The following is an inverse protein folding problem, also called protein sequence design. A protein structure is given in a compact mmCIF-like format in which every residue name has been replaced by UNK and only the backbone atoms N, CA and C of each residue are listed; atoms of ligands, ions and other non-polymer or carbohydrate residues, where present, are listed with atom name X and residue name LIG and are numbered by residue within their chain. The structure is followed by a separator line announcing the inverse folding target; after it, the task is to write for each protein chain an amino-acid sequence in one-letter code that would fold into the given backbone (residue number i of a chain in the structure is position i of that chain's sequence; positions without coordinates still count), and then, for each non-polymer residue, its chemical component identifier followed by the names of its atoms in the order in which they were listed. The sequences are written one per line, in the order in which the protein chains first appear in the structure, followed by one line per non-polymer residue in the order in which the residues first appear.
data_IF_486068653397
#
_entry.id   IF_486068653397
#
_cell.length_a   1.000
_cell.length_b   1.000
_cell.length_c   1.000
_cell.angle_alpha   90.00
_cell.angle_beta   90.00
_cell.angle_gamma   90.00
#
_symmetry.space_group_name_H-M   'P 1'
#
loop_
_entity.id
_entity.type
_entity.pdbx_description
1 polymer ?
#
# COMPACT_ATOMS: atom_id res chain seq x y z
N UNK A 1 13.37 3.94 30.48
CA UNK A 1 14.55 3.96 29.45
C UNK A 1 15.44 2.42 28.66
N UNK A 2 14.57 2.68 27.88
CA UNK A 2 14.47 1.00 26.99
C UNK A 2 15.47 1.33 26.20
N UNK A 3 16.59 0.84 26.01
CA UNK A 3 17.64 1.00 24.54
C UNK A 3 17.56 0.07 23.92
N UNK A 4 16.44 0.89 22.75
CA UNK A 4 16.90 0.05 21.43
C UNK A 4 17.81 0.12 20.82
N UNK A 5 18.98 -1.15 20.95
CA UNK A 5 19.77 -1.35 20.14
C UNK A 5 19.40 -1.87 18.89
N UNK A 6 19.62 -0.84 18.15
CA UNK A 6 19.70 -0.80 16.31
C UNK A 6 20.77 -1.69 16.26
N UNK A 7 20.43 -3.04 15.96
CA UNK A 7 21.07 -3.95 15.53
C UNK A 7 21.65 -3.31 14.00
N UNK A 8 22.76 -3.27 13.89
CA UNK A 8 23.69 -2.52 12.95
C UNK A 8 24.62 -3.38 12.09
N UNK A 9 23.87 -4.79 11.73
CA UNK A 9 24.69 -6.16 11.51
C UNK A 9 24.00 -6.33 9.99
N UNK A 10 24.57 -6.23 8.75
CA UNK A 10 24.16 -6.85 7.74
C UNK A 10 24.29 -8.21 7.47
N UNK A 11 24.55 -9.05 8.53
CA UNK A 11 24.67 -10.26 8.21
C UNK A 11 22.96 -11.07 8.91
N UNK A 12 22.15 -10.31 9.33
CA UNK A 12 21.53 -11.10 10.22
C UNK A 12 20.08 -11.19 9.12
N UNK A 13 20.41 -11.60 7.96
CA UNK A 13 18.62 -11.78 6.94
C UNK A 13 18.81 -13.29 7.46
N UNK A 14 17.50 -13.43 7.79
CA UNK A 14 16.72 -14.93 8.43
C UNK A 14 16.20 -15.14 7.39
N UNK A 15 16.28 -16.23 6.56
CA UNK A 15 15.50 -17.05 5.66
C UNK A 15 14.30 -17.28 6.22
N UNK A 16 13.29 -17.43 5.27
CA UNK A 16 11.72 -17.89 5.35
C UNK A 16 11.43 -18.67 6.52
N UNK A 17 12.12 -19.63 6.78
CA UNK A 17 12.11 -20.73 7.47
C UNK A 17 12.64 -20.61 8.87
N UNK A 18 13.89 -19.92 8.79
CA UNK A 18 14.36 -19.26 10.46
C UNK A 18 13.64 -18.07 10.80
N UNK A 19 13.07 -17.38 10.18
CA UNK A 19 11.88 -16.25 10.89
C UNK A 19 10.45 -16.90 10.96
N UNK A 20 10.36 -18.10 10.68
CA UNK A 20 8.99 -19.31 10.85
C UNK A 20 9.54 -19.46 11.85
N UNK A 21 10.48 -19.98 12.30
CA UNK A 21 10.87 -20.75 14.06
C UNK A 21 11.26 -19.65 14.74
N UNK A 22 11.66 -18.24 14.72
CA UNK A 22 11.88 -17.58 16.28
C UNK A 22 10.43 -17.06 16.21
N UNK A 23 9.31 -16.61 15.14
CA UNK A 23 8.02 -16.27 15.51
C UNK A 23 7.43 -17.24 16.05
N UNK A 24 7.57 -18.74 15.76
CA UNK A 24 6.53 -19.49 16.43
C UNK A 24 7.07 -19.75 18.09
N UNK A 25 8.49 -19.82 17.93
CA UNK A 25 9.50 -19.88 19.34
C UNK A 25 9.00 -18.64 20.19
N UNK A 26 9.00 -17.68 19.66
CA UNK A 26 8.38 -16.15 20.46
C UNK A 26 7.61 -16.23 21.02
N UNK A 27 6.46 -17.14 20.38
CA UNK A 27 4.65 -16.70 20.58
C UNK A 27 4.17 -18.24 21.22
N UNK A 28 5.13 -19.14 22.02
CA UNK A 28 4.81 -20.31 22.85
C UNK A 28 4.62 -19.63 24.32
N UNK A 29 3.62 -19.50 25.02
CA UNK A 29 3.89 -19.02 25.92
C UNK A 29 3.55 -17.64 26.38
N UNK A 30 3.08 -16.91 25.55
CA UNK A 30 3.16 -15.26 25.24
C UNK A 30 2.51 -14.73 24.87
N UNK A 31 2.12 -13.59 25.52
CA UNK A 31 0.45 -12.53 25.02
C UNK A 31 1.10 -11.91 24.36
N UNK A 32 2.59 -12.12 23.58
CA UNK A 32 2.79 -10.92 22.42
C UNK A 32 2.22 -10.66 21.20
N UNK A 33 1.55 -9.70 21.08
CA UNK A 33 1.35 -9.46 19.20
C UNK A 33 2.77 -8.80 18.49
N UNK A 34 2.01 -8.87 16.90
CA UNK A 34 3.14 -9.14 16.02
C UNK A 34 2.57 -7.42 15.12
N UNK A 35 2.34 -6.88 15.15
CA UNK A 35 2.42 -5.56 14.44
C UNK A 35 3.67 -5.88 12.95
N UNK A 36 2.49 -6.14 11.92
CA UNK A 36 2.85 -6.06 10.52
C UNK A 36 3.38 -4.45 9.85
N UNK A 37 4.66 -4.14 9.38
CA UNK A 37 5.06 -3.09 8.58
C UNK A 37 5.17 -3.54 7.42
N UNK A 38 4.38 -3.51 6.48
CA UNK A 38 4.37 -3.28 4.98
C UNK A 38 4.42 -2.51 3.90
N UNK A 39 4.76 -2.80 2.84
CA UNK A 39 5.27 -2.15 1.21
C UNK A 39 4.66 -2.07 0.46
N UNK A 40 4.89 -1.90 -0.74
CA UNK A 40 4.71 -2.26 -2.13
C UNK A 40 4.38 -3.64 -2.58
N UNK A 41 6.00 -4.23 -2.06
CA UNK A 41 5.72 -5.68 -2.32
C UNK A 41 4.73 -6.95 -2.18
N UNK A 42 4.08 -5.99 -0.81
CA UNK A 42 2.74 -7.22 -0.64
C UNK A 42 1.92 -6.97 -1.86
N UNK A 43 1.78 -6.18 -2.56
CA UNK A 43 0.07 -6.16 -3.39
C UNK A 43 0.95 -5.85 -4.67
N UNK A 44 2.61 -6.00 -5.43
CA UNK A 44 2.60 -6.28 -7.21
C UNK A 44 2.35 -7.35 -7.41
N UNK A 45 2.66 -7.28 -8.19
CA UNK A 45 2.27 -8.30 -9.33
C UNK A 45 3.37 -9.20 -9.28
N UNK A 46 3.62 -10.36 -9.62
CA UNK A 46 4.69 -11.39 -9.50
C UNK A 46 5.52 -11.04 -10.78
N UNK A 47 5.16 -11.12 -11.63
CA UNK A 47 5.14 -10.61 -13.35
C UNK A 47 5.09 -9.46 -13.36
N UNK A 48 5.98 -8.92 -14.69
CA UNK A 48 5.56 -7.62 -15.29
C UNK A 48 4.55 -7.77 -16.52
N UNK A 49 3.63 -6.46 -16.36
CA UNK A 49 2.59 -6.57 -16.68
C UNK A 49 1.26 -8.06 -16.50
N UNK A 50 1.55 -8.34 -14.79
CA UNK A 50 0.79 -9.14 -14.08
C UNK A 50 -0.27 -8.05 -13.70
N UNK A 51 -1.42 -9.16 -13.06
CA UNK A 51 -2.73 -8.41 -12.06
C UNK A 51 -1.99 -8.36 -10.85
N UNK A 52 -2.11 -6.50 -10.52
CA UNK A 52 -1.93 -6.42 -8.98
C UNK A 52 -1.18 -4.40 -8.50
N UNK A 53 -1.21 -3.85 -8.12
CA UNK A 53 -0.77 -2.55 -7.58
C UNK A 53 0.78 -2.75 -8.38
N UNK A 54 0.83 -2.07 -9.07
CA UNK A 54 2.19 -1.33 -10.20
C UNK A 54 3.28 -1.44 -9.01
N UNK A 55 4.76 -1.90 -9.17
CA UNK A 55 6.03 -1.51 -8.18
C UNK A 55 6.04 -0.05 -9.36
N UNK A 56 7.31 0.37 -8.60
CA UNK A 56 8.13 1.28 -8.87
C UNK A 56 8.27 1.84 -10.69
N UNK A 57 8.64 0.68 -10.92
CA UNK A 57 8.52 1.07 -12.57
C UNK A 57 7.00 0.96 -13.29
N UNK A 58 6.21 0.44 -13.10
CA UNK A 58 5.08 0.55 -13.56
C UNK A 58 4.19 1.91 -13.00
N UNK A 59 4.38 2.18 -11.92
CA UNK A 59 4.60 3.72 -11.54
C UNK A 59 5.00 4.65 -12.35
N UNK A 60 6.33 4.86 -12.29
CA UNK A 60 7.17 5.42 -13.57
C UNK A 60 6.43 5.56 -14.64
N UNK A 61 5.84 4.17 -15.24
CA UNK A 61 5.04 4.44 -16.65
C UNK A 61 3.70 4.89 -16.79
N UNK A 62 2.91 4.82 -15.43
CA UNK A 62 1.79 5.60 -15.49
C UNK A 62 1.68 7.28 -15.51
N UNK A 63 3.26 7.58 -14.59
CA UNK A 63 3.57 9.05 -14.49
C UNK A 63 3.74 9.24 -16.25
N UNK A 64 4.62 8.85 -16.72
CA UNK A 64 4.72 8.71 -18.01
C UNK A 64 3.84 8.86 -19.13
N UNK A 65 2.90 8.53 -18.25
CA UNK A 65 1.40 8.38 -19.49
C UNK A 65 0.62 9.44 -19.39
N UNK A 66 0.82 10.76 -18.33
CA UNK A 66 0.55 11.88 -18.02
C UNK A 66 1.11 12.94 -18.56
N UNK A 67 2.28 12.68 -19.24
CA UNK A 67 3.35 14.01 -19.69
C UNK A 67 3.14 13.84 -21.38
N UNK A 68 4.14 14.72 -21.84
CA UNK A 68 3.77 15.20 -23.46
C UNK A 68 5.10 14.27 -23.77
N UNK A 69 5.54 13.93 -25.07
CA UNK A 69 6.37 13.70 -25.20
C UNK A 69 7.81 14.46 -24.66
N UNK A 70 7.75 15.34 -24.27
CA UNK A 70 8.98 16.47 -24.73
C UNK A 70 9.67 16.25 -23.02
N UNK A 71 8.31 16.27 -21.71
CA UNK A 71 8.10 16.17 -20.72
C UNK A 71 8.61 14.67 -20.15
N UNK A 72 8.46 13.71 -20.87
CA UNK A 72 8.84 12.59 -21.05
C UNK A 72 10.64 11.91 -21.12
N UNK A 73 11.03 13.47 -21.67
CA UNK A 73 12.67 13.24 -22.11
C UNK A 73 12.78 13.96 -21.15
N UNK A 74 12.11 14.80 -20.34
CA UNK A 74 12.43 15.78 -19.07
C UNK A 74 12.46 14.57 -17.86
N UNK A 75 11.56 13.83 -17.39
CA UNK A 75 11.51 13.09 -16.96
C UNK A 75 12.61 11.49 -17.00
N UNK A 76 12.95 10.88 -17.66
CA UNK A 76 13.93 9.79 -18.08
C UNK A 76 15.19 10.80 -17.49
N UNK A 77 15.76 11.95 -17.94
CA UNK A 77 16.51 12.65 -17.62
C UNK A 77 17.03 12.64 -16.02
N UNK A 78 15.83 13.37 -15.76
CA UNK A 78 15.58 13.82 -14.13
C UNK A 78 15.66 12.37 -13.02
N UNK A 79 15.55 11.25 -13.53
CA UNK A 79 15.16 9.92 -13.33
C UNK A 79 16.73 8.94 -13.36
N UNK A 80 17.34 9.46 -14.79
CA UNK A 80 18.74 8.98 -15.27
C UNK A 80 19.83 9.23 -13.73
N UNK A 81 20.20 8.12 -13.44
CA UNK A 81 21.02 7.82 -11.85
C UNK A 81 20.71 8.08 -10.64
N UNK A 82 19.38 8.26 -10.12
CA UNK A 82 18.58 8.63 -9.09
C UNK A 82 18.71 7.47 -8.18
N UNK A 83 19.01 8.06 -6.79
CA UNK A 83 18.97 7.27 -6.27
C UNK A 83 17.67 6.20 -5.60
N UNK A 84 16.82 7.06 -5.81
CA UNK A 84 15.20 7.01 -5.46
C UNK A 84 14.54 7.03 -6.54
N UNK A 85 14.27 6.40 -7.78
CA UNK A 85 13.60 6.72 -8.95
C UNK A 85 12.20 7.19 -8.84
N UNK A 86 11.52 6.91 -7.93
CA UNK A 86 10.30 6.45 -7.33
C UNK A 86 9.74 8.15 -7.38
N UNK A 87 10.79 8.75 -5.83
CA UNK A 87 10.62 9.72 -5.71
C UNK A 87 10.83 10.91 -6.31
N UNK A 88 12.27 11.01 -7.60
CA UNK A 88 12.22 11.66 -8.19
C UNK A 88 11.67 12.12 -9.29
N UNK A 89 10.86 10.78 -9.74
CA UNK A 89 9.52 10.52 -10.61
C UNK A 89 8.61 11.72 -10.23
N UNK A 90 8.08 11.44 -8.88
CA UNK A 90 7.09 11.83 -8.37
C UNK A 90 7.15 13.60 -8.10
N UNK A 91 8.46 13.97 -7.95
CA UNK A 91 8.90 15.01 -7.51
C UNK A 91 8.56 15.60 -8.82
N UNK A 92 9.37 15.31 -9.62
CA UNK A 92 9.07 15.73 -11.10
C UNK A 92 7.43 16.17 -11.79
N UNK A 93 6.64 15.15 -11.51
CA UNK A 93 5.07 15.35 -11.67
C UNK A 93 4.58 16.01 -10.81
N UNK A 94 4.61 16.37 -9.97
CA UNK A 94 3.94 17.00 -8.36
C UNK A 94 4.55 19.06 -9.27
N UNK A 95 6.19 18.70 -9.52
CA UNK A 95 6.12 20.20 -10.09
C UNK A 95 5.76 20.49 -11.58
N UNK A 96 5.91 19.82 -12.04
CA UNK A 96 4.82 20.10 -13.90
C UNK A 96 2.71 19.89 -13.84
N UNK A 97 2.92 19.41 -12.77
CA UNK A 97 0.99 18.61 -13.33
C UNK A 97 0.56 18.93 -11.80
N UNK A 98 0.86 19.10 -10.75
CA UNK A 98 0.70 19.45 -9.51
C UNK A 98 0.17 18.09 -8.87
N UNK A 99 -0.76 17.98 -7.37
CA UNK A 99 -1.33 16.67 -6.80
C UNK A 99 -2.41 16.14 -7.09
N UNK A 100 -3.21 16.88 -7.77
CA UNK A 100 -4.61 15.99 -8.24
C UNK A 100 -4.00 15.31 -9.18
N UNK A 101 -2.80 15.29 -10.49
CA UNK A 101 -2.65 14.21 -10.99
C UNK A 101 -1.83 13.45 -10.86
N UNK A 102 -0.86 13.46 -9.17
CA UNK A 102 -0.46 12.29 -8.61
C UNK A 102 -1.15 11.99 -8.20
N UNK A 103 -2.40 12.09 -7.35
CA UNK A 103 -3.71 11.36 -7.05
C UNK A 103 -3.88 10.36 -8.52
N UNK A 104 -4.38 11.48 -9.27
CA UNK A 104 -5.00 10.54 -10.45
C UNK A 104 -4.18 9.03 -10.75
N UNK A 105 -2.51 9.22 -10.67
CA UNK A 105 -1.41 8.22 -11.09
C UNK A 105 -1.90 7.13 -10.02
N UNK A 106 -1.96 7.40 -8.78
CA UNK A 106 -2.14 7.03 -7.65
C UNK A 106 -3.25 5.88 -7.93
N UNK A 107 -4.79 6.81 -8.56
CA UNK A 107 -6.20 5.69 -8.61
C UNK A 107 -5.52 4.38 -9.45
N UNK A 108 -5.05 5.32 -10.91
CA UNK A 108 -4.77 4.31 -11.86
C UNK A 108 -3.99 3.32 -11.41
N UNK A 109 -3.11 3.55 -10.55
CA UNK A 109 -2.45 2.36 -10.11
C UNK A 109 -3.07 0.95 -9.42
N UNK A 110 -3.68 1.68 -8.57
CA UNK A 110 -4.65 0.88 -7.50
C UNK A 110 -5.55 0.70 -8.41
N UNK A 111 -6.41 0.86 -9.16
CA UNK A 111 -7.29 0.01 -10.03
C UNK A 111 -6.53 -0.95 -11.09
N UNK A 112 -5.64 -0.93 -11.42
CA UNK A 112 -4.84 -2.27 -11.85
C UNK A 112 -4.88 -3.75 -11.34
N UNK A 113 -5.36 -3.29 -9.62
CA UNK A 113 -5.37 -4.49 -9.07
C UNK A 113 -6.92 -5.30 -9.04
N UNK A 114 -7.99 -3.94 -10.15
CA UNK A 114 -9.21 -4.52 -10.40
C UNK A 114 -9.34 -5.79 -11.01
N UNK A 115 -10.34 -7.23 -11.16
CA UNK A 115 -10.28 -7.92 -11.90
C UNK A 115 -11.03 -7.44 -13.06
N UNK A 116 -11.91 -6.87 -13.17
CA UNK A 116 -12.62 -6.34 -13.69
C UNK A 116 -12.41 -5.13 -14.70
N UNK A 117 -11.30 -4.68 -14.75
CA UNK A 117 -10.06 -3.89 -15.57
C UNK A 117 -10.03 -4.39 -16.39
N UNK A 118 -10.07 -5.83 -16.46
CA UNK A 118 -9.56 -6.38 -17.90
C UNK A 118 -10.96 -6.48 -18.49
N UNK A 119 -12.34 -6.67 -18.10
CA UNK A 119 -13.76 -7.12 -18.77
C UNK A 119 -14.31 -5.90 -18.85
N UNK A 120 -13.35 -4.70 -19.26
CA UNK A 120 -14.05 -3.39 -19.45
C UNK A 120 -15.29 -2.73 -20.45
N UNK A 121 -15.91 -3.81 -20.25
CA UNK A 121 -17.37 -4.01 -21.07
C UNK A 121 -18.61 -3.49 -20.57
N UNK A 122 -18.26 -3.28 -19.54
CA UNK A 122 -19.61 -3.30 -18.31
C UNK A 122 -19.38 -1.48 -17.49
N UNK A 123 -19.39 -0.53 -18.61
CA UNK A 123 -19.18 0.84 -18.19
C UNK A 123 -19.14 1.04 -16.39
N UNK A 124 -18.58 0.32 -15.54
CA UNK A 124 -18.27 0.87 -14.41
C UNK A 124 -16.88 0.52 -14.01
N UNK A 125 -15.96 1.18 -14.71
CA UNK A 125 -14.65 1.05 -14.62
C UNK A 125 -13.94 2.05 -13.49
N UNK A 126 -13.29 1.40 -12.49
CA UNK A 126 -12.33 2.53 -11.69
C UNK A 126 -11.56 3.37 -12.51
N UNK A 127 -12.02 4.33 -12.59
CA UNK A 127 -11.53 5.74 -13.29
C UNK A 127 -10.55 6.82 -11.81
N UNK A 128 -9.61 7.61 -12.29
CA UNK A 128 -9.60 8.91 -12.27
C UNK A 128 -10.12 9.52 -11.73
N UNK A 129 -11.86 9.86 -12.02
CA UNK A 129 -12.36 10.87 -11.91
C UNK A 129 -13.69 10.11 -10.81
N UNK A 130 -13.90 8.88 -10.91
CA UNK A 130 -14.23 7.97 -9.88
C UNK A 130 -14.41 9.24 -8.46
N UNK A 131 -15.71 9.13 -8.05
CA UNK A 131 -16.15 9.81 -6.73
C UNK A 131 -15.84 8.65 -5.50
N UNK A 132 -15.45 9.55 -4.18
CA UNK A 132 -14.82 9.03 -2.90
C UNK A 132 -15.87 7.52 -2.66
N UNK A 133 -17.53 7.80 -3.12
CA UNK A 133 -18.24 7.08 -2.44
C UNK A 133 -18.59 5.97 -3.73
N UNK A 134 -18.40 5.54 -5.10
CA UNK A 134 -18.35 4.56 -5.31
C UNK A 134 -16.54 3.98 -5.39
N UNK A 135 -15.50 4.84 -4.91
CA UNK A 135 -14.14 4.00 -4.55
C UNK A 135 -14.36 3.09 -3.19
N UNK A 136 -15.66 3.65 -2.32
CA UNK A 136 -16.09 3.10 -1.22
C UNK A 136 -16.58 1.73 -1.61
N UNK A 137 -17.73 1.80 -2.13
CA UNK A 137 -18.48 0.95 -3.16
C UNK A 137 -17.27 -0.35 -3.71
N UNK A 138 -16.33 -0.19 -4.23
CA UNK A 138 -15.27 -1.25 -4.79
C UNK A 138 -14.36 -1.96 -3.69
N UNK A 139 -14.58 -1.22 -2.17
CA UNK A 139 -13.90 -2.10 -1.09
C UNK A 139 -14.81 -2.85 -0.62
N UNK A 140 -15.84 -3.04 -0.67
CA UNK A 140 -16.89 -3.83 -0.26
C UNK A 140 -17.02 -4.69 -1.50
N UNK A 141 -16.93 -4.67 -2.45
CA UNK A 141 -16.67 -5.92 -3.63
C UNK A 141 -15.55 -6.24 -3.62
N UNK A 142 -15.51 -7.40 -2.55
CA UNK A 142 -14.10 -8.02 -1.92
C UNK A 142 -13.89 -9.02 -3.13
N UNK A 143 -14.53 -9.54 -4.04
CA UNK A 143 -14.38 -10.71 -5.05
C UNK A 143 -13.74 -9.91 -6.56
N UNK A 144 -13.73 -8.41 -6.52
CA UNK A 144 -13.41 -7.61 -7.30
C UNK A 144 -11.99 -7.39 -7.68
N UNK A 145 -11.20 -8.24 -6.73
CA UNK A 145 -10.00 -7.60 -6.27
C UNK A 145 -8.85 -8.79 -6.34
N UNK A 146 -7.93 -8.74 -7.35
CA UNK A 146 -6.85 -9.50 -7.38
C UNK A 146 -5.97 -9.84 -5.76
N UNK A 147 -6.19 -10.91 -5.09
CA UNK A 147 -5.69 -10.51 -3.81
C UNK A 147 -3.87 -11.34 -4.09
N UNK A 148 -2.95 -10.94 -3.81
CA UNK A 148 -1.79 -11.83 -4.21
C UNK A 148 -1.68 -12.72 -3.25
N UNK A 149 -1.06 -13.88 -2.99
CA UNK A 149 -0.94 -15.06 -1.81
C UNK A 149 -0.69 -14.16 -0.15
N UNK A 150 0.17 -12.85 -0.57
CA UNK A 150 1.24 -12.65 0.57
C UNK A 150 -0.66 -12.10 1.23
N UNK A 151 -1.04 -11.06 0.44
CA UNK A 151 -2.21 -9.97 1.38
C UNK A 151 -3.10 -10.97 1.89
N UNK A 152 -3.77 -12.28 0.92
CA UNK A 152 -4.24 -13.31 1.66
C UNK A 152 -3.97 -13.42 2.54
N UNK A 153 -3.19 -14.22 2.54
CA UNK A 153 -2.68 -14.70 3.90
C UNK A 153 -2.38 -13.61 5.24
N UNK A 154 -2.00 -12.28 4.81
CA UNK A 154 -2.42 -11.26 5.89
C UNK A 154 -3.88 -11.10 6.98
N UNK A 155 -4.75 -11.26 5.80
CA UNK A 155 -6.02 -11.24 5.77
C UNK A 155 -6.72 -12.70 6.82
N UNK A 156 -6.04 -13.70 6.32
CA UNK A 156 -6.19 -15.05 6.70
C UNK A 156 -5.69 -14.74 8.36
N UNK A 157 -4.80 -14.42 8.33
CA UNK A 157 -4.18 -14.40 9.56
C UNK A 157 -5.02 -13.99 10.57
N UNK A 158 -4.68 -12.48 10.07
CA UNK A 158 -5.98 -11.30 10.93
C UNK A 158 -6.90 -11.88 11.59
N UNK A 159 -7.60 -12.79 11.01
CA UNK A 159 -8.88 -13.15 10.94
C UNK A 159 -8.57 -14.26 12.19
N UNK A 160 -7.74 -15.23 11.64
CA UNK A 160 -7.79 -16.47 12.34
C UNK A 160 -7.32 -16.89 13.60
N UNK A 161 -6.50 -15.41 14.05
CA UNK A 161 -5.55 -14.58 15.06
C UNK A 161 -5.61 -13.42 15.30
N UNK A 162 -6.60 -13.03 15.79
CA UNK A 162 -6.78 -12.07 15.88
C UNK A 162 -6.17 -11.16 17.12
N UNK A 163 -5.61 -11.91 18.48
CA UNK A 163 -4.87 -11.76 19.53
C UNK A 163 -4.08 -11.58 19.35
N UNK A 164 -3.04 -11.98 18.19
CA UNK A 164 -2.06 -12.17 17.85
C UNK A 164 -1.21 -12.06 16.77
N UNK A 165 -2.12 -11.48 15.58
CA UNK A 165 -1.59 -10.96 14.36
C UNK A 165 -2.47 -9.57 14.11
N UNK A 166 -2.04 -8.69 13.41
CA UNK A 166 -2.69 -7.66 13.14
C UNK A 166 -3.68 -7.14 13.15
N UNK A 167 -3.71 -6.87 15.05
CA UNK A 167 -4.21 -5.84 15.44
C UNK A 167 -4.03 -4.40 14.91
N UNK A 168 -2.75 -4.55 14.65
CA UNK A 168 -2.61 -3.12 14.17
C UNK A 168 -1.33 -3.14 13.27
N UNK A 169 -1.64 -2.88 12.22
CA UNK A 169 -0.75 -3.09 10.96
C UNK A 169 -0.25 -1.47 10.47
N UNK A 170 0.71 -0.95 10.24
CA UNK A 170 1.50 -0.22 9.16
C UNK A 170 1.55 -0.45 7.62
N UNK A 171 1.32 0.43 7.19
CA UNK A 171 1.37 0.42 5.61
C UNK A 171 1.98 1.92 4.86
N UNK A 172 3.13 1.53 3.71
CA UNK A 172 3.15 2.64 3.12
C UNK A 172 2.66 2.58 1.85
N UNK A 173 1.72 1.76 1.53
CA UNK A 173 1.55 1.23 0.64
C UNK A 173 -0.14 2.26 0.49
N UNK A 174 -0.92 2.70 -0.52
CA UNK A 174 -1.98 3.57 -0.60
C UNK A 174 -3.42 3.02 -1.25
N UNK A 175 -3.18 1.32 -1.40
CA UNK A 175 -4.38 0.75 -2.19
C UNK A 175 -5.17 -0.20 -0.80
N UNK A 176 -6.62 -0.66 -0.95
CA UNK A 176 -7.20 -0.86 0.00
C UNK A 176 -7.15 -2.79 0.09
N UNK A 177 -5.88 -3.37 -0.32
CA UNK A 177 -6.10 -4.53 -0.47
C UNK A 177 -6.12 -5.08 0.75
N UNK A 178 -5.04 -4.54 1.79
CA UNK A 178 -5.20 -5.42 3.35
C UNK A 178 -6.37 -5.52 3.71
N UNK A 179 -7.50 -4.42 3.58
CA UNK A 179 -9.20 -3.99 4.02
C UNK A 179 -9.34 -5.18 3.30
N UNK A 180 -9.35 -4.94 2.55
CA UNK A 180 -10.31 -6.05 1.48
C UNK A 180 -9.82 -7.24 2.18
N UNK A 181 -8.72 -7.82 1.91
CA UNK A 181 -8.16 -8.86 2.75
C UNK A 181 -9.00 -9.69 3.47
N UNK A 182 -8.91 -8.59 4.16
CA UNK A 182 -9.79 -9.28 6.17
C UNK A 182 -11.21 -9.20 6.24
N UNK A 183 -12.03 -8.04 4.85
CA UNK A 183 -13.29 -8.57 4.82
C UNK A 183 -13.23 -9.71 3.91
N UNK A 184 -12.64 -10.26 2.86
CA UNK A 184 -12.68 -11.45 2.34
C UNK A 184 -12.42 -12.57 3.16
N UNK A 185 -11.36 -12.42 4.10
CA UNK A 185 -11.60 -13.66 5.29
C UNK A 185 -12.97 -13.02 6.33
N UNK A 186 -13.55 -12.70 6.49
CA UNK A 186 -14.89 -12.85 7.06
C UNK A 186 -14.46 -11.76 8.07
N UNK A 187 -13.17 -10.45 8.17
CA UNK A 187 -12.97 -9.87 9.60
C UNK A 187 -13.61 -8.24 9.23
N UNK A 188 -13.09 -7.66 10.38
CA UNK A 188 -13.36 -6.17 9.92
C UNK A 188 -12.30 -5.37 10.17
N UNK A 189 -11.96 -4.51 9.71
CA UNK A 189 -11.07 -3.57 9.63
C UNK A 189 -11.75 -2.03 10.37
N UNK A 190 -10.31 -1.15 10.53
CA UNK A 190 -10.69 0.19 10.65
C UNK A 190 -9.53 0.73 10.11
N UNK A 191 -9.78 1.81 9.40
CA UNK A 191 -8.44 2.58 8.89
C UNK A 191 -8.15 3.82 8.96
N UNK A 192 -7.08 4.06 9.23
CA UNK A 192 -6.52 5.78 10.12
C UNK A 192 -5.83 5.89 8.88
N UNK A 193 -5.65 7.27 8.09
CA UNK A 193 -4.94 7.82 7.05
C UNK A 193 -3.67 9.09 7.87
N UNK A 194 -2.54 8.73 8.22
CA UNK A 194 -1.85 9.03 9.61
C UNK A 194 -2.08 11.08 9.36
N UNK A 195 -1.31 11.22 8.32
CA UNK A 195 -1.31 13.04 7.63
C UNK A 195 -2.53 13.36 7.56
N UNK A 196 -3.86 12.82 7.42
CA UNK A 196 -5.12 13.28 7.52
C UNK A 196 -5.72 13.78 9.15
N UNK A 197 -5.61 12.42 9.82
CA UNK A 197 -6.38 11.98 10.52
C UNK A 197 -5.94 12.28 12.35
N UNK A 198 -4.35 12.40 11.71
CA UNK A 198 -3.67 13.28 12.52
C UNK A 198 -3.08 12.32 14.36
N UNK A 199 -3.91 11.27 14.30
CA UNK A 199 -3.82 10.21 15.77
C UNK A 199 -4.35 9.20 15.17
N UNK A 200 -3.80 7.99 15.98
CA UNK A 200 -4.01 6.44 15.93
C UNK A 200 -5.23 6.73 17.08
N UNK A 201 -6.21 6.62 16.62
CA UNK A 201 -7.46 6.15 17.58
C UNK A 201 -7.43 4.68 17.48
N UNK A 202 -6.61 3.65 18.45
CA UNK A 202 -7.23 2.67 18.39
C UNK A 202 -8.31 2.34 19.58
N UNK A 203 -9.41 2.12 18.43
CA UNK A 203 -11.03 2.01 19.12
C UNK A 203 -10.95 0.72 19.94
N UNK A 204 -11.35 0.28 20.78
CA UNK A 204 -11.67 -1.25 21.41
C UNK A 204 -12.51 -1.65 20.34
N UNK A 205 -12.44 -2.46 19.66
CA UNK A 205 -13.30 -3.44 19.34
C UNK A 205 -12.33 -4.44 18.47
N UNK A 206 -13.01 -5.38 18.05
CA UNK A 206 -12.70 -6.61 17.21
C UNK A 206 -12.17 -6.89 16.36
N UNK A 207 -11.57 -5.84 15.64
CA UNK A 207 -11.17 -5.66 14.45
C UNK A 207 -9.70 -5.11 14.10
N UNK A 208 -9.22 -5.23 12.61
CA UNK A 208 -7.65 -4.82 12.79
C UNK A 208 -7.50 -3.46 11.98
N UNK A 209 -6.36 -2.72 12.83
CA UNK A 209 -6.41 -1.13 12.89
C UNK A 209 -5.09 -1.05 11.57
N UNK A 210 -5.78 -0.46 10.15
CA UNK A 210 -4.51 -0.40 9.28
C UNK A 210 -4.38 1.02 9.52
N UNK A 211 -2.86 1.38 9.63
CA UNK A 211 -2.69 2.72 9.40
C UNK A 211 -1.77 3.24 8.27
N UNK A 212 -2.54 4.09 7.49
CA UNK A 212 -1.81 4.16 6.27
C UNK A 212 -0.85 5.36 6.41
N UNK A 213 0.48 5.48 5.97
CA UNK A 213 1.50 6.24 6.82
C UNK A 213 1.95 7.47 5.49
N UNK A 214 1.18 7.16 4.20
CA UNK A 214 1.64 7.83 3.11
C UNK A 214 0.65 8.21 2.34
N UNK A 215 -0.74 7.97 3.10
CA UNK A 215 -1.92 8.73 2.48
C UNK A 215 -2.90 7.50 2.27
N UNK A 216 -3.90 7.95 1.22
CA UNK A 216 -4.61 7.16 0.79
C UNK A 216 -5.05 6.75 -0.78
N UNK A 217 -5.59 6.25 -1.71
CA UNK A 217 -5.81 6.07 -3.16
C UNK A 217 -7.05 7.42 -3.12
N UNK A 218 -7.73 7.35 -2.06
CA UNK A 218 -8.97 8.54 -2.31
C UNK A 218 -9.58 9.66 -1.22
N UNK A 219 -10.13 10.22 -1.37
CA UNK A 219 -10.10 11.56 0.00
C UNK A 219 -8.88 11.77 1.46
N UNK A 220 -7.75 11.63 0.42
CA UNK A 220 -6.72 12.47 0.93
C UNK A 220 -5.41 12.66 -0.17
N UNK A 221 -4.94 13.60 -0.18
CA UNK A 221 -3.11 13.76 -0.70
C UNK A 221 -2.41 12.32 -0.31
N UNK A 222 -1.91 11.92 -1.34
CA UNK A 222 -0.76 10.67 -1.49
C UNK A 222 0.32 11.43 -1.20
N UNK A 223 1.07 10.79 -0.63
CA UNK A 223 2.91 11.62 -0.08
C UNK A 223 4.07 10.76 -0.58
N UNK A 224 4.59 11.36 -1.26
CA UNK A 224 5.79 10.85 -1.87
C UNK A 224 7.16 11.21 -2.27
N UNK A 225 7.20 12.33 -1.45
CA UNK A 225 8.45 13.27 -1.86
C UNK A 225 9.24 13.31 -0.29
N UNK A 226 10.43 13.02 0.47
CA UNK A 226 11.21 13.35 1.52
C UNK A 226 10.36 15.16 2.03
N UNK A 227 10.06 16.40 1.06
CA UNK A 227 9.48 17.69 1.22
C UNK A 227 8.23 17.05 2.03
N UNK A 228 7.18 16.52 1.59
CA UNK A 228 5.78 15.77 1.25
C UNK A 228 5.95 15.34 2.80
N UNK A 229 6.70 14.69 3.63
CA UNK A 229 6.90 13.62 4.56
C UNK A 229 7.34 14.22 5.89
N UNK A 230 7.91 15.47 5.36
CA UNK A 230 8.66 16.49 6.88
C UNK A 230 7.48 17.49 6.65
N UNK A 231 6.62 17.54 6.69
CA UNK A 231 6.04 18.80 6.65
C UNK A 231 5.00 18.65 7.81
N UNK A 232 5.16 17.31 8.86
CA UNK A 232 4.37 17.19 9.60
C UNK A 232 5.09 17.81 10.95
#
# INVERSE_FOLDING_TARGET
MNDFTILNDSSDYYDAKALLARLSNGMVGSDRQIVFVVGSALTAPKEVGGQGVPGVDGIIDLIGSELTDDERQDLSRAIAGASNKYQDAFHFLLGSRGPQVANQVIRKAVAAARLDAVARTSGYALTADTSEEACRGFETDTAGWHLTPGVRALGELAVGYPGRFGKVMLTTNFDPLIGVSISAAGGTSFRTILHRDGNISLTEGDGSHIVYLHGYWFGSDTLHTPRQLNQD
#
